data_IF_294260801599
#
_entry.id   IF_294260801599
#
_cell.length_a   1.000
_cell.length_b   1.000
_cell.length_c   1.000
_cell.angle_alpha   90.00
_cell.angle_beta   90.00
_cell.angle_gamma   90.00
#
_symmetry.space_group_name_H-M   'P 1'
#
loop_
_entity.id
_entity.type
_entity.pdbx_description
1 polymer ?
#
# COMPACT_ATOMS: atom_id res chain seq x y z
N UNK A 1 8.62 16.70 8.51
CA UNK A 1 7.54 15.94 8.76
C UNK A 1 7.37 14.38 8.57
N UNK A 2 7.57 13.33 7.86
CA UNK A 2 7.10 12.16 8.06
C UNK A 2 8.42 11.58 8.84
N UNK A 3 9.00 11.88 9.59
CA UNK A 3 10.15 11.55 10.67
C UNK A 3 9.44 11.83 11.63
N UNK A 4 9.13 12.91 12.11
CA UNK A 4 7.88 13.61 13.05
C UNK A 4 6.55 12.98 13.47
N UNK A 5 6.59 12.22 12.70
CA UNK A 5 5.17 10.94 12.56
C UNK A 5 5.97 9.73 13.20
N UNK A 6 7.07 9.80 12.81
CA UNK A 6 7.03 8.27 13.30
C UNK A 6 7.86 8.33 14.72
N UNK A 7 7.81 9.48 15.82
CA UNK A 7 7.82 9.53 17.11
C UNK A 7 6.42 9.97 17.84
N UNK A 8 5.85 11.14 17.24
CA UNK A 8 4.70 11.96 17.49
C UNK A 8 3.35 11.52 17.36
N UNK A 9 3.33 10.70 15.89
CA UNK A 9 2.01 10.11 15.49
C UNK A 9 1.29 9.29 16.54
N UNK A 10 0.44 9.11 17.26
CA UNK A 10 -0.23 8.24 18.43
C UNK A 10 -0.87 6.95 17.56
N UNK A 11 -0.68 5.79 18.30
CA UNK A 11 -1.32 4.67 17.19
C UNK A 11 -2.43 4.66 17.84
N UNK A 12 -3.82 4.75 16.83
CA UNK A 12 -4.87 5.05 17.19
C UNK A 12 -6.03 3.53 16.18
N UNK A 13 -5.26 2.93 15.35
CA UNK A 13 -5.52 1.79 14.54
C UNK A 13 -5.76 0.23 15.54
N UNK A 14 -6.85 0.18 15.99
CA UNK A 14 -6.73 -1.58 16.53
C UNK A 14 -5.42 -3.05 15.71
N UNK A 15 -5.64 -2.77 14.55
CA UNK A 15 -5.16 -3.52 13.63
C UNK A 15 -3.64 -3.41 13.46
N UNK A 16 -2.79 -2.17 13.48
CA UNK A 16 -1.89 -1.56 13.47
C UNK A 16 -1.30 -2.56 14.61
N UNK A 17 -1.59 -2.59 16.17
CA UNK A 17 -1.02 -3.13 17.09
C UNK A 17 -1.86 -4.58 16.84
N UNK A 18 -2.59 -5.22 16.60
CA UNK A 18 -2.97 -6.44 17.00
C UNK A 18 -2.65 -7.56 15.63
N UNK A 19 -2.80 -6.85 15.43
CA UNK A 19 -2.80 -7.49 12.99
C UNK A 19 -0.74 -7.41 12.66
N UNK A 20 -0.76 -6.50 13.23
CA UNK A 20 0.56 -6.32 12.80
C UNK A 20 2.33 -6.01 13.76
N UNK A 21 2.31 -5.62 14.76
CA UNK A 21 3.20 -5.69 15.68
C UNK A 21 3.27 -6.51 16.95
N UNK A 22 2.20 -7.47 17.33
CA UNK A 22 1.89 -8.45 18.06
C UNK A 22 2.29 -9.50 17.19
N UNK A 23 1.66 -9.87 15.88
CA UNK A 23 2.66 -11.27 15.28
C UNK A 23 4.07 -11.17 15.45
N UNK A 24 4.86 -9.85 15.25
CA UNK A 24 5.55 -9.80 14.46
C UNK A 24 6.80 -9.33 16.02
N UNK A 25 5.94 -9.00 17.39
CA UNK A 25 6.69 -9.60 18.18
C UNK A 25 6.66 -11.07 18.77
N UNK A 26 5.55 -11.58 18.11
CA UNK A 26 5.17 -13.37 18.92
C UNK A 26 6.73 -13.92 17.84
N UNK A 27 6.62 -13.60 16.42
CA UNK A 27 7.64 -14.05 15.72
C UNK A 27 9.19 -13.95 16.81
N UNK A 28 9.34 -12.50 16.83
CA UNK A 28 10.43 -12.36 17.46
C UNK A 28 11.25 -12.56 18.37
N UNK A 29 10.10 -12.70 19.61
CA UNK A 29 10.29 -13.18 21.32
C UNK A 29 9.74 -14.31 21.36
N UNK A 30 8.92 -14.64 20.23
CA UNK A 30 8.11 -15.88 20.89
C UNK A 30 7.46 -16.02 21.84
N UNK A 31 6.77 -14.31 22.06
CA UNK A 31 5.67 -14.08 23.10
C UNK A 31 4.91 -13.05 22.62
N UNK A 32 3.70 -13.27 22.54
CA UNK A 32 2.74 -12.10 21.79
C UNK A 32 1.19 -12.47 21.35
N UNK A 33 0.01 -11.80 21.40
CA UNK A 33 -0.81 -11.86 20.54
C UNK A 33 -0.78 -12.07 19.13
N UNK A 34 -1.95 -13.20 18.43
CA UNK A 34 -1.99 -13.42 17.41
C UNK A 34 -3.91 -13.85 17.10
N UNK A 35 -4.37 -12.53 16.76
CA UNK A 35 -5.63 -12.56 16.12
C UNK A 35 -6.36 -13.83 15.03
N UNK A 36 -7.40 -14.04 15.23
CA UNK A 36 -8.05 -15.35 14.42
C UNK A 36 -7.72 -14.75 13.16
N UNK A 37 -7.31 -13.94 12.35
CA UNK A 37 -7.04 -13.48 10.76
C UNK A 37 -5.76 -14.16 10.96
N UNK A 38 -5.06 -14.66 11.43
CA UNK A 38 -3.34 -15.58 11.46
C UNK A 38 -3.47 -16.68 12.16
N UNK A 39 -4.88 -17.59 11.84
CA UNK A 39 -5.62 -18.21 12.65
C UNK A 39 -5.17 -19.87 10.91
N UNK A 40 -4.79 -20.52 10.99
CA UNK A 40 -4.55 -21.45 9.90
C UNK A 40 -5.95 -21.73 9.35
N UNK A 41 -6.73 -21.40 10.18
CA UNK A 41 -8.40 -21.95 9.69
C UNK A 41 -8.99 -20.60 8.75
N UNK A 42 -8.62 -19.65 8.66
CA UNK A 42 -8.94 -18.69 7.65
C UNK A 42 -7.59 -18.17 6.83
N UNK A 43 -6.26 -18.19 7.78
CA UNK A 43 -5.23 -17.73 7.16
C UNK A 43 -5.54 -16.19 6.34
N UNK A 44 -5.67 -15.43 6.89
CA UNK A 44 -6.08 -13.88 6.24
C UNK A 44 -5.16 -12.78 6.03
N UNK A 45 -4.06 -13.00 7.16
CA UNK A 45 -3.15 -12.12 6.62
C UNK A 45 -1.97 -12.91 6.56
N UNK A 46 -0.64 -12.19 5.75
CA UNK A 46 0.65 -12.80 5.08
C UNK A 46 1.36 -12.21 6.89
N UNK A 47 2.05 -13.73 6.81
CA UNK A 47 3.39 -13.75 7.37
C UNK A 47 4.81 -13.35 6.46
N UNK A 48 4.62 -13.08 5.43
CA UNK A 48 5.46 -12.67 4.52
C UNK A 48 5.58 -11.34 4.34
N UNK A 49 4.54 -10.47 4.51
CA UNK A 49 4.35 -9.13 5.22
C UNK A 49 5.12 -8.57 6.29
N UNK A 50 4.84 -9.22 7.35
CA UNK A 50 5.55 -9.59 8.53
C UNK A 50 7.01 -9.27 8.75
N UNK A 51 7.57 -9.76 7.73
CA UNK A 51 9.36 -10.92 7.67
C UNK A 51 9.57 -9.96 7.15
N UNK A 52 9.25 -9.48 5.72
CA UNK A 52 9.29 -8.20 4.89
C UNK A 52 9.71 -6.65 6.01
N UNK A 53 8.88 -6.47 6.86
CA UNK A 53 9.27 -5.40 7.79
C UNK A 53 9.65 -6.01 9.09
N UNK A 54 10.31 -7.19 9.67
CA UNK A 54 11.13 -7.59 10.24
C UNK A 54 12.89 -7.64 10.11
N UNK A 55 13.09 -7.44 8.42
CA UNK A 55 14.17 -7.14 8.12
C UNK A 55 14.90 -6.04 8.70
N UNK A 56 14.34 -4.91 8.88
CA UNK A 56 15.18 -3.42 9.41
C UNK A 56 15.42 -3.40 10.71
N UNK A 57 14.89 -4.40 11.65
CA UNK A 57 15.01 -4.45 12.61
C UNK A 57 15.52 -5.65 13.45
N UNK A 58 15.72 -6.80 12.39
CA UNK A 58 16.65 -7.74 12.56
C UNK A 58 18.12 -7.67 13.04
N UNK A 59 18.95 -6.62 12.73
CA UNK A 59 20.45 -6.34 13.51
C UNK A 59 19.89 -5.46 14.68
N UNK A 60 18.63 -5.78 15.50
CA UNK A 60 18.93 -4.90 16.73
C UNK A 60 18.60 -5.62 17.80
N UNK A 61 19.16 -5.87 18.85
CA UNK A 61 19.72 -6.90 19.90
C UNK A 61 17.81 -6.89 20.37
N UNK A 62 17.54 -8.26 20.89
CA UNK A 62 15.94 -8.48 20.81
C UNK A 62 15.71 -7.56 22.45
N UNK A 63 17.06 -7.21 23.35
CA UNK A 63 16.43 -6.80 24.54
C UNK A 63 16.11 -5.26 24.56
N UNK A 64 16.76 -4.65 23.08
CA UNK A 64 16.04 -3.34 23.22
C UNK A 64 14.31 -3.29 22.10
N UNK A 65 13.46 -3.36 22.81
CA UNK A 65 12.25 -3.25 22.31
C UNK A 65 11.42 -2.16 21.50
N UNK A 66 12.17 -0.90 22.64
CA UNK A 66 11.66 0.35 21.88
C UNK A 66 12.41 0.87 20.88
N UNK A 67 13.60 0.76 21.16
CA UNK A 67 14.90 0.69 19.67
C UNK A 67 14.19 0.38 18.52
N UNK A 68 13.57 -0.83 18.70
CA UNK A 68 13.16 -2.40 17.18
C UNK A 68 11.61 -1.48 17.03
N UNK A 69 10.90 -0.76 17.93
CA UNK A 69 9.76 -0.13 17.35
C UNK A 69 9.80 1.16 16.60
N UNK A 70 10.47 2.00 17.09
CA UNK A 70 10.45 3.60 16.32
C UNK A 70 11.67 3.23 15.61
N UNK A 71 13.13 1.93 15.37
CA UNK A 71 13.50 2.34 14.22
C UNK A 71 12.63 1.50 12.31
N UNK A 72 11.69 0.73 13.06
CA UNK A 72 10.19 0.53 12.51
C UNK A 72 9.34 1.19 11.80
N UNK A 73 9.09 2.40 12.73
CA UNK A 73 8.39 3.63 12.02
C UNK A 73 9.67 4.77 11.70
N UNK A 74 10.17 5.18 11.93
CA UNK A 74 11.38 5.71 11.01
C UNK A 74 12.05 4.72 9.83
N UNK A 75 11.71 4.15 9.50
CA UNK A 75 12.43 3.27 8.52
C UNK A 75 10.59 3.76 7.32
N UNK A 76 9.41 3.26 7.94
CA UNK A 76 8.51 3.43 7.02
C UNK A 76 8.70 4.94 6.71
N UNK A 77 8.78 5.88 7.88
CA UNK A 77 8.56 7.36 7.51
C UNK A 77 9.31 7.79 6.01
N UNK A 78 10.84 7.22 6.55
CA UNK A 78 11.89 7.00 5.37
C UNK A 78 11.43 6.41 4.08
N UNK A 79 10.87 5.61 3.63
CA UNK A 79 9.83 5.14 2.65
C UNK A 79 9.14 5.79 2.07
N UNK A 80 8.37 6.33 3.01
CA UNK A 80 7.14 7.50 2.83
C UNK A 80 7.63 8.35 1.92
N UNK A 81 9.07 9.03 2.66
CA UNK A 81 9.29 10.12 2.51
C UNK A 81 10.04 10.16 0.80
N UNK A 82 10.62 9.21 0.51
CA UNK A 82 11.51 9.25 -0.68
C UNK A 82 10.47 8.42 -1.97
N UNK A 83 9.75 7.85 -1.79
CA UNK A 83 8.31 7.81 -2.46
C UNK A 83 7.69 9.32 -3.08
N UNK A 84 7.37 10.06 -2.48
CA UNK A 84 6.92 11.40 -2.14
C UNK A 84 7.98 12.21 -2.71
N UNK A 85 9.32 12.23 -2.63
CA UNK A 85 10.32 12.90 -3.43
C UNK A 85 10.84 12.47 -4.86
N UNK A 86 10.31 10.96 -5.25
CA UNK A 86 10.60 10.87 -6.40
C UNK A 86 9.52 10.93 -7.58
N UNK A 87 7.80 11.06 -6.37
CA UNK A 87 6.84 11.49 -7.05
C UNK A 87 6.76 12.98 -7.81
N UNK A 88 7.49 14.05 -6.90
CA UNK A 88 7.67 14.96 -7.27
C UNK A 88 8.74 15.38 -8.31
N UNK A 89 9.72 14.79 -8.07
CA UNK A 89 10.63 15.09 -9.61
C UNK A 89 9.72 14.21 -11.04
N UNK A 90 9.17 13.04 -10.60
CA UNK A 90 8.28 12.77 -11.98
C UNK A 90 6.90 13.26 -12.51
N UNK A 91 6.71 14.55 -11.28
CA UNK A 91 5.61 15.64 -11.65
C UNK A 91 6.31 16.53 -11.93
N UNK A 92 7.71 17.38 -11.53
CA UNK A 92 8.20 18.25 -12.58
C UNK A 92 8.72 18.05 -13.60
N UNK A 93 9.28 16.89 -14.03
CA UNK A 93 9.65 16.60 -15.63
C UNK A 93 8.63 16.33 -16.37
N UNK A 94 7.15 15.53 -16.24
CA UNK A 94 5.94 16.00 -16.64
C UNK A 94 5.35 17.02 -17.07
N UNK A 95 5.45 17.16 -16.31
CA UNK A 95 4.04 18.67 -16.00
C UNK A 95 5.09 19.75 -15.94
N UNK A 96 5.01 20.73 -14.87
CA UNK A 96 5.95 22.26 -14.79
C UNK A 96 6.39 21.98 -12.91
N UNK A 97 7.15 22.63 -12.30
CA UNK A 97 7.73 22.72 -11.41
C UNK A 97 6.70 23.71 -10.28
N UNK A 98 5.86 24.73 -10.85
CA UNK A 98 4.91 24.76 -9.94
C UNK A 98 3.83 23.57 -9.44
N UNK A 99 3.18 22.96 -10.08
CA UNK A 99 2.52 22.09 -9.89
C UNK A 99 2.96 20.90 -9.09
N UNK A 100 4.75 21.06 -9.22
CA UNK A 100 5.21 20.13 -8.04
C UNK A 100 5.50 20.40 -6.89
N UNK A 101 5.40 21.89 -6.63
CA UNK A 101 5.71 21.99 -5.46
C UNK A 101 4.21 22.48 -5.09
N UNK A 102 3.37 22.63 -5.57
CA UNK A 102 2.01 22.73 -5.33
C UNK A 102 1.60 21.31 -4.44
N UNK A 103 2.00 20.34 -5.00
CA UNK A 103 1.60 18.85 -4.42
C UNK A 103 2.47 18.60 -3.55
N UNK A 104 3.83 18.89 -3.23
CA UNK A 104 4.81 18.99 -1.98
C UNK A 104 4.26 19.91 -0.92
N UNK A 105 3.13 21.31 -1.10
CA UNK A 105 2.59 21.81 0.10
C UNK A 105 1.13 21.20 0.35
N UNK A 106 0.68 20.97 -0.77
CA UNK A 106 -0.62 19.78 -0.25
C UNK A 106 -0.28 18.44 0.60
N UNK A 107 0.95 17.83 0.45
CA UNK A 107 1.29 16.29 0.94
C UNK A 107 1.87 16.54 2.29
N UNK A 108 2.25 18.10 3.03
CA UNK A 108 3.24 18.19 3.85
C UNK A 108 2.10 18.37 4.90
N UNK A 109 0.89 19.27 4.50
CA UNK A 109 -0.40 19.82 5.41
C UNK A 109 -1.73 18.89 5.48
N UNK A 110 -1.22 17.91 4.59
CA UNK A 110 -2.26 16.44 5.36
C UNK A 110 -1.71 15.52 6.17
N UNK A 111 -3.08 15.69 6.86
CA UNK A 111 -3.21 15.16 7.60
C UNK A 111 -3.09 13.68 8.11
N UNK A 112 -3.74 13.27 6.89
CA UNK A 112 -4.12 11.58 6.79
C UNK A 112 -2.69 10.91 6.04
N UNK A 113 -2.15 11.77 5.49
CA UNK A 113 -0.49 11.29 4.91
C UNK A 113 0.39 11.67 6.14
N UNK A 114 0.18 12.53 7.09
CA UNK A 114 0.75 12.50 8.09
C UNK A 114 0.76 11.25 9.26
N UNK A 115 -0.41 11.46 8.97
CA UNK A 115 -0.63 9.81 10.31
C UNK A 115 -0.17 8.17 9.24
N UNK A 116 -0.64 8.50 7.98
CA UNK A 116 -0.65 6.64 7.17
C UNK A 116 1.36 6.57 7.38
N UNK A 117 1.83 7.73 7.24
CA UNK A 117 3.49 7.90 6.63
C UNK A 117 4.43 6.78 7.62
N UNK A 118 4.04 6.32 8.92
CA UNK A 118 4.59 6.21 9.57
C UNK A 118 4.16 4.81 10.41
N UNK A 119 2.52 4.55 10.29
CA UNK A 119 1.92 3.36 10.52
C UNK A 119 2.30 1.80 9.59
N UNK A 120 2.60 1.16 10.73
CA UNK A 120 2.69 -0.29 9.95
C UNK A 120 1.39 -1.10 9.72
N UNK A 121 0.78 -0.50 8.86
CA UNK A 121 -0.35 -1.57 8.24
C UNK A 121 -0.45 -1.46 6.96
N UNK A 122 -0.72 -2.70 6.38
CA UNK A 122 -1.29 -2.81 5.03
C UNK A 122 -1.94 -1.85 3.81
N UNK A 123 -2.08 -0.99 4.61
CA UNK A 123 -2.74 0.37 3.70
C UNK A 123 -2.01 1.25 3.45
N UNK A 124 -0.96 1.58 4.51
CA UNK A 124 -0.15 2.37 4.68
C UNK A 124 1.23 1.96 3.53
N UNK A 125 1.56 0.78 3.51
CA UNK A 125 2.40 0.32 2.45
C UNK A 125 1.76 0.41 0.82
N UNK A 126 0.36 -0.40 0.49
CA UNK A 126 -0.10 0.30 -0.43
C UNK A 126 -0.05 1.61 -1.08
N UNK A 127 -0.46 2.30 0.18
CA UNK A 127 0.12 3.81 -0.60
C UNK A 127 1.36 4.28 -0.97
N UNK A 128 2.59 3.51 -0.31
CA UNK A 128 3.90 3.81 -0.51
C UNK A 128 3.93 2.75 -2.30
N UNK A 129 3.32 1.94 -2.52
CA UNK A 129 3.45 1.32 -3.44
C UNK A 129 2.68 1.45 -4.81
N UNK A 130 1.79 2.53 -4.83
CA UNK A 130 0.74 3.19 -5.37
C UNK A 130 1.48 4.48 -6.35
N UNK A 131 2.10 5.48 -4.99
CA UNK A 131 2.90 6.62 -4.93
C UNK A 131 4.47 5.95 -6.44
N UNK A 132 4.57 4.94 -5.94
CA UNK A 132 5.87 4.58 -6.80
C UNK A 132 5.13 4.11 -7.99
N UNK A 133 4.26 3.16 -8.00
CA UNK A 133 3.88 2.87 -9.51
C UNK A 133 3.73 4.13 -10.56
N UNK A 134 2.91 5.22 -9.43
CA UNK A 134 2.33 6.61 -10.52
C UNK A 134 3.84 7.05 -10.52
N UNK A 135 4.84 6.79 -10.13
CA UNK A 135 6.07 7.56 -10.40
C UNK A 135 6.49 7.22 -11.42
N UNK A 136 6.67 6.02 -11.50
CA UNK A 136 7.13 4.86 -12.94
C UNK A 136 5.99 5.25 -13.96
N UNK A 137 4.87 5.54 -13.82
CA UNK A 137 3.68 5.59 -14.89
C UNK A 137 3.97 7.10 -15.74
N UNK A 138 4.36 8.22 -14.46
CA UNK A 138 5.06 9.51 -15.11
C UNK A 138 6.22 9.59 -15.82
N UNK A 139 6.77 8.73 -15.10
CA UNK A 139 8.35 8.49 -15.60
C UNK A 139 8.87 7.22 -17.23
N UNK A 140 7.78 7.37 -17.49
CA UNK A 140 7.50 6.34 -18.88
C UNK A 140 7.91 4.78 -18.64
N UNK A 141 7.89 3.98 -17.21
CA UNK A 141 8.85 3.25 -16.73
C UNK A 141 7.58 2.14 -16.58
N UNK A 142 6.77 2.05 -17.69
CA UNK A 142 5.34 0.81 -17.45
C UNK A 142 5.50 -0.35 -16.67
N UNK A 143 6.48 -0.96 -16.92
CA UNK A 143 6.69 -2.55 -16.68
C UNK A 143 6.66 -2.25 -14.99
N UNK A 144 7.49 -1.49 -14.53
CA UNK A 144 7.44 -1.06 -12.85
C UNK A 144 6.28 -0.25 -12.53
N UNK A 145 6.00 0.50 -13.40
CA UNK A 145 4.65 0.94 -12.94
C UNK A 145 3.31 -0.63 -12.60
N UNK A 146 3.19 -1.21 -13.35
CA UNK A 146 2.46 -2.79 -13.32
C UNK A 146 3.36 -3.49 -12.20
N UNK A 147 4.30 -3.61 -11.99
CA UNK A 147 4.86 -4.36 -10.66
C UNK A 147 4.36 -3.61 -9.19
N UNK A 148 4.72 -2.60 -9.57
CA UNK A 148 4.23 -1.95 -8.04
C UNK A 148 2.62 -1.88 -7.50
N UNK A 149 2.02 -1.85 -9.19
CA UNK A 149 0.57 -2.01 -8.46
C UNK A 149 0.28 -3.41 -8.09
N UNK A 150 1.32 -4.51 -8.68
CA UNK A 150 0.94 -5.62 -8.59
C UNK A 150 1.31 -6.35 -6.95
N UNK A 151 2.53 -5.55 -6.97
CA UNK A 151 2.82 -5.73 -5.53
C UNK A 151 2.34 -4.80 -4.43
N UNK A 152 1.83 -3.86 -4.61
CA UNK A 152 0.62 -3.26 -3.41
C UNK A 152 -0.45 -4.12 -2.96
N UNK A 153 -1.08 -4.46 -4.35
CA UNK A 153 -2.30 -5.19 -4.11
C UNK A 153 -2.21 -6.96 -3.67
N UNK A 154 -1.36 -7.35 -4.02
CA UNK A 154 -1.10 -9.08 -3.42
C UNK A 154 -0.20 -8.98 -1.90
N UNK A 155 0.65 -7.45 -1.76
CA UNK A 155 1.17 -7.79 -0.57
C UNK A 155 0.57 -6.85 0.43
N UNK A 156 -0.16 -6.06 -0.09
CA UNK A 156 -0.75 -5.19 0.72
C UNK A 156 -1.97 -5.13 0.90
N UNK A 157 -2.57 -4.49 0.41
CA UNK A 157 -4.22 -4.29 0.65
C UNK A 157 -4.80 -4.76 -1.55
N UNK A 158 -5.77 -6.07 -1.29
CA UNK A 158 -6.41 -6.29 -2.72
C UNK A 158 -6.83 -5.19 -4.00
N UNK A 159 -7.69 -4.79 -3.20
CA UNK A 159 -8.58 -3.46 -3.63
C UNK A 159 -7.90 -2.64 -4.23
N UNK A 160 -6.31 -2.34 -4.09
CA UNK A 160 -5.94 -1.32 -4.09
C UNK A 160 -5.20 -1.41 -5.89
N UNK A 161 -5.41 -2.37 -6.34
CA UNK A 161 -5.58 -3.00 -7.49
C UNK A 161 -6.30 -1.72 -8.72
N UNK A 162 -7.70 -1.66 -8.06
CA UNK A 162 -8.47 -0.84 -8.96
C UNK A 162 -7.86 0.85 -9.02
N UNK A 163 -6.81 1.05 -7.95
CA UNK A 163 -6.02 2.42 -8.27
C UNK A 163 -4.89 2.53 -9.35
N UNK A 164 -5.06 0.90 -9.98
CA UNK A 164 -3.81 0.97 -11.54
C UNK A 164 -4.51 1.01 -12.77
N UNK A 165 -5.80 1.41 -12.76
CA UNK A 165 -7.13 1.38 -13.62
C UNK A 165 -6.47 2.55 -14.85
N UNK A 166 -5.96 3.65 -14.23
CA UNK A 166 -5.47 4.57 -15.16
C UNK A 166 -4.64 4.59 -16.06
N UNK A 167 -3.44 3.49 -15.25
CA UNK A 167 -2.37 3.18 -15.72
C UNK A 167 -2.50 1.98 -16.62
N UNK A 168 -3.60 0.93 -16.60
CA UNK A 168 -4.06 0.04 -17.32
C UNK A 168 -5.01 0.35 -18.92
N UNK A 169 -5.44 1.66 -18.91
CA UNK A 169 -5.83 2.40 -19.64
C UNK A 169 -4.85 3.19 -20.51
N UNK A 170 -4.14 3.93 -20.49
CA UNK A 170 -2.64 4.71 -20.57
C UNK A 170 -1.84 3.31 -21.34
N UNK A 171 -1.81 1.83 -21.01
CA UNK A 171 -1.07 0.82 -21.66
C UNK A 171 -1.87 0.13 -22.28
N UNK A 172 -2.91 0.18 -22.31
CA UNK A 172 -3.54 -0.76 -23.48
C UNK A 172 -4.40 -0.30 -24.42
N UNK A 173 -5.07 1.21 -24.30
CA UNK A 173 -5.71 1.66 -25.26
C UNK A 173 -5.03 3.08 -25.84
N UNK A 174 -4.60 3.99 -24.73
CA UNK A 174 -3.72 4.83 -25.67
C UNK A 174 -2.36 4.24 -26.43
N UNK A 175 -1.47 3.88 -25.64
CA UNK A 175 -0.18 2.87 -26.11
C UNK A 175 -0.31 1.64 -26.92
N UNK A 176 -1.62 1.58 -26.79
CA UNK A 176 -1.66 0.02 -28.03
C UNK A 176 -1.01 -1.50 -27.36
N UNK A 177 -0.26 -1.32 -26.33
CA UNK A 177 1.16 -2.45 -25.77
C UNK A 177 0.08 -2.88 -24.61
N UNK A 178 -0.77 -3.77 -25.36
CA UNK A 178 -1.44 -4.81 -24.73
C UNK A 178 -0.53 -6.19 -24.25
N UNK A 179 0.36 -6.75 -25.49
CA UNK A 179 0.91 -7.54 -24.90
C UNK A 179 1.67 -7.33 -23.73
N UNK A 180 2.24 -6.31 -24.03
CA UNK A 180 3.50 -5.68 -22.43
C UNK A 180 2.67 -6.31 -20.98
N UNK A 181 1.50 -5.01 -21.37
CA UNK A 181 0.73 -5.37 -20.08
C UNK A 181 0.50 -6.76 -19.69
N UNK A 182 0.12 -7.73 -20.39
CA UNK A 182 -0.17 -9.06 -20.07
C UNK A 182 1.25 -9.60 -19.48
N UNK A 183 2.41 -9.67 -20.17
CA UNK A 183 3.57 -10.08 -19.83
C UNK A 183 3.64 -9.58 -18.62
N UNK A 184 4.22 -7.44 -18.53
CA UNK A 184 4.38 -7.68 -17.07
C UNK A 184 3.32 -7.61 -16.01
N UNK A 185 1.99 -8.23 -16.49
CA UNK A 185 0.80 -8.72 -15.39
C UNK A 185 1.28 -10.14 -14.89
N UNK A 186 1.86 -10.74 -15.58
CA UNK A 186 1.87 -12.01 -15.48
C UNK A 186 3.30 -12.34 -14.48
N UNK A 187 4.58 -11.31 -15.18
CA UNK A 187 5.63 -11.63 -14.33
C UNK A 187 5.86 -10.69 -13.10
N UNK A 188 4.87 -9.75 -12.92
CA UNK A 188 4.81 -9.02 -11.68
C UNK A 188 3.84 -9.93 -10.51
N UNK A 189 2.82 -10.78 -11.44
CA UNK A 189 2.26 -11.73 -10.42
C UNK A 189 3.13 -12.44 -9.72
N UNK A 190 3.68 -13.26 -10.97
CA UNK A 190 4.39 -14.40 -10.43
C UNK A 190 5.20 -14.14 -9.03
N UNK A 191 6.30 -12.75 -9.67
CA UNK A 191 7.32 -12.90 -8.82
C UNK A 191 6.80 -12.49 -7.39
N UNK A 192 6.00 -11.69 -6.88
CA UNK A 192 4.82 -11.60 -5.84
C UNK A 192 4.54 -12.66 -5.09
N UNK A 193 3.49 -13.51 -6.07
CA UNK A 193 2.74 -14.37 -5.43
C UNK A 193 3.40 -15.55 -5.16
N UNK A 194 4.64 -15.96 -5.44
CA UNK A 194 5.50 -17.38 -5.39
C UNK A 194 5.93 -17.32 -4.07
N UNK A 195 6.50 -16.28 -4.04
CA UNK A 195 7.35 -16.22 -2.73
C UNK A 195 6.42 -15.54 -1.02
N UNK A 196 5.31 -14.95 -1.66
CA UNK A 196 4.23 -15.56 -0.61
C UNK A 196 3.50 -16.45 -0.49
N UNK A 197 3.32 -16.54 -1.07
CA UNK A 197 2.40 -18.19 -1.01
C UNK A 197 3.33 -19.22 -0.32
N UNK A 198 4.37 -19.26 -0.95
CA UNK A 198 5.80 -20.37 0.11
C UNK A 198 5.91 -19.55 1.50
N UNK A 199 5.88 -18.81 1.79
CA UNK A 199 6.29 -18.12 2.92
C UNK A 199 4.97 -18.73 3.61
N UNK A 200 4.03 -17.60 3.52
CA UNK A 200 2.56 -18.18 4.30
C UNK A 200 2.16 -19.85 4.41
N UNK A 201 2.59 -20.40 3.37
CA UNK A 201 2.08 -21.69 3.70
C UNK A 201 3.06 -22.16 4.84
N UNK A 202 4.53 -22.44 4.61
CA UNK A 202 5.34 -22.33 5.99
C UNK A 202 4.77 -21.94 7.12
N UNK A 203 4.59 -20.90 7.39
CA UNK A 203 3.83 -20.45 8.58
C UNK A 203 2.54 -21.27 8.89
N UNK A 204 1.59 -21.11 7.82
CA UNK A 204 0.24 -21.88 8.60
C UNK A 204 0.25 -23.25 8.50
N UNK A 205 1.62 -24.17 7.77
CA UNK A 205 1.47 -25.24 7.91
C UNK A 205 0.61 -26.26 7.02
N UNK A 206 0.19 -25.29 5.79
CA UNK A 206 -0.85 -25.71 4.47
C UNK A 206 -0.42 -24.96 3.56
N UNK A 207 -0.53 -25.01 2.44
CA UNK A 207 -1.01 -24.55 1.20
C UNK A 207 -1.96 -23.50 1.26
N UNK A 208 -1.66 -22.22 1.61
CA UNK A 208 -2.17 -20.86 1.27
C UNK A 208 -1.86 -19.88 0.23
N UNK A 209 -3.12 -19.41 0.07
CA UNK A 209 -2.87 -18.19 -0.84
C UNK A 209 -3.67 -16.98 -0.09
N UNK A 210 -2.73 -16.37 0.56
CA UNK A 210 -3.50 -15.34 1.48
C UNK A 210 -4.34 -14.12 0.78
N UNK A 211 -4.14 -13.94 -0.50
CA UNK A 211 -4.59 -12.68 -0.97
C UNK A 211 -6.29 -13.47 -1.47
N UNK A 212 -6.08 -14.57 -2.03
CA UNK A 212 -7.24 -15.31 -2.75
C UNK A 212 -8.10 -15.91 -1.08
N UNK A 213 -7.48 -16.19 -0.23
CA UNK A 213 -8.46 -16.25 0.83
C UNK A 213 -9.12 -15.41 1.50
N UNK A 214 -8.58 -14.13 1.73
CA UNK A 214 -8.75 -12.48 1.62
C UNK A 214 -10.18 -12.20 0.87
N UNK A 215 -9.88 -12.59 -0.49
CA UNK A 215 -11.17 -12.38 -1.65
C UNK A 215 -12.39 -13.29 -1.30
N UNK A 216 -12.14 -14.50 -0.73
CA UNK A 216 -12.71 -15.58 -0.39
C UNK A 216 -13.79 -15.16 0.79
N UNK A 217 -13.12 -14.63 1.61
CA UNK A 217 -13.54 -14.37 3.26
C UNK A 217 -14.85 -12.94 2.89
N UNK A 218 -14.11 -12.17 2.55
CA UNK A 218 -14.58 -10.59 2.77
C UNK A 218 -15.42 -10.53 1.08
N UNK A 219 -15.59 -10.93 0.33
CA UNK A 219 -16.31 -10.56 -1.20
C UNK A 219 -17.40 -11.63 -1.23
N UNK A 220 -17.28 -12.97 -0.80
CA UNK A 220 -17.93 -14.15 -1.05
C UNK A 220 -18.51 -14.80 0.08
N UNK A 221 -17.97 -14.92 1.16
CA UNK A 221 -18.91 -15.31 2.59
C UNK A 221 -19.47 -14.29 3.11
N UNK A 222 -21.08 -14.98 3.53
CA UNK A 222 -22.23 -13.94 4.06
C UNK A 222 -21.69 -13.21 5.44
N UNK A 223 -20.41 -13.51 5.92
CA UNK A 223 -19.87 -12.90 7.10
C UNK A 223 -18.62 -11.73 7.04
N UNK A 224 -18.27 -11.64 5.73
CA UNK A 224 -17.61 -10.65 5.77
C UNK A 224 -17.23 -9.72 5.49
N UNK A 225 -18.06 -8.67 5.09
CA UNK A 225 -17.66 -7.34 5.03
C UNK A 225 -18.88 -6.47 6.15
N UNK A 226 -20.19 -7.47 6.98
CA UNK A 226 -21.01 -7.00 7.97
C UNK A 226 -20.66 -7.66 8.95
N UNK A 227 -19.40 -7.93 9.04
CA UNK A 227 -19.22 -8.57 10.76
C UNK A 227 -18.68 -7.16 11.51
N UNK A 228 -18.23 -5.97 11.33
CA UNK A 228 -18.41 -4.72 12.10
C UNK A 228 -19.09 -3.66 11.81
N UNK A 229 -19.96 -4.02 10.76
CA UNK A 229 -21.08 -2.66 10.54
C UNK A 229 -21.37 -2.67 9.04
N UNK A 230 -22.30 -1.92 8.26
CA UNK A 230 -21.84 -1.35 7.44
C UNK A 230 -22.13 0.22 6.79
N UNK A 231 -22.16 0.43 6.59
CA UNK A 231 -21.93 2.21 5.96
C UNK A 231 -22.26 2.28 4.65
N UNK A 232 -23.31 3.01 4.03
CA UNK A 232 -23.88 3.47 2.58
C UNK A 232 -22.51 4.17 2.19
N UNK A 233 -22.38 3.81 0.65
CA UNK A 233 -21.30 3.91 -0.03
C UNK A 233 -20.86 5.58 -0.07
N UNK A 234 -21.90 6.60 0.21
CA UNK A 234 -21.67 7.87 0.47
C UNK A 234 -20.51 8.17 1.37
N UNK A 235 -20.26 7.16 2.36
CA UNK A 235 -19.14 7.40 3.61
C UNK A 235 -17.86 7.23 2.70
N UNK A 236 -17.24 6.60 1.49
CA UNK A 236 -16.32 6.82 1.10
C UNK A 236 -16.12 8.43 0.43
N UNK A 237 -16.58 9.09 0.18
CA UNK A 237 -16.98 10.44 -0.62
C UNK A 237 -16.76 11.53 0.91
N UNK A 238 -17.55 11.07 1.96
CA UNK A 238 -17.87 11.55 3.19
C UNK A 238 -16.08 11.69 4.18
N UNK A 239 -15.53 10.63 4.03
CA UNK A 239 -14.41 10.11 4.65
C UNK A 239 -13.23 11.21 3.54
N UNK A 240 -13.57 10.50 2.46
CA UNK A 240 -12.23 11.35 1.32
C UNK A 240 -12.36 12.71 1.82
N UNK A 241 -13.05 13.62 1.95
CA UNK A 241 -13.48 15.21 2.00
C UNK A 241 -12.76 15.36 3.17
N UNK A 242 -13.47 15.09 3.93
CA UNK A 242 -12.92 15.00 5.82
C UNK A 242 -11.51 15.01 5.87
N UNK A 243 -10.76 13.73 5.28
CA UNK A 243 -9.67 13.46 5.00
C UNK A 243 -8.72 14.65 4.67
N UNK A 244 -9.10 14.93 3.28
CA UNK A 244 -8.27 15.51 2.11
C UNK A 244 -8.90 17.05 1.63
N UNK A 245 -10.27 17.19 2.03
CA UNK A 245 -10.53 18.29 1.63
C UNK A 245 -10.70 18.43 0.06
N UNK A 246 -11.27 19.85 -0.56
CA UNK A 246 -10.96 19.54 -1.81
C UNK A 246 -10.32 19.50 -2.59
N UNK A 247 -9.29 18.39 -1.98
CA UNK A 247 -7.91 17.75 -2.93
C UNK A 247 -8.81 16.49 -3.33
N UNK A 248 -9.46 15.78 -2.64
CA UNK A 248 -10.11 14.44 -2.83
C UNK A 248 -10.94 14.73 -3.82
N UNK A 249 -11.75 15.34 -4.50
CA UNK A 249 -12.47 15.56 -6.36
C UNK A 249 -11.30 15.95 -6.85
N UNK A 250 -10.56 16.91 -6.60
CA UNK A 250 -9.65 17.34 -7.22
C UNK A 250 -8.48 16.21 -7.78
N UNK A 251 -8.15 15.27 -7.04
CA UNK A 251 -7.34 14.15 -7.26
C UNK A 251 -7.65 13.22 -8.13
N UNK A 252 -9.47 12.86 -7.81
CA UNK A 252 -10.03 12.27 -9.11
C UNK A 252 -9.78 12.32 -10.70
N UNK A 253 -10.65 14.18 -10.45
CA UNK A 253 -10.70 14.65 -11.76
C UNK A 253 -9.12 14.96 -12.50
N UNK A 254 -8.06 14.73 -11.76
CA UNK A 254 -6.91 14.88 -12.30
C UNK A 254 -6.27 13.84 -12.83
N UNK A 255 -6.27 12.44 -12.34
CA UNK A 255 -5.93 11.10 -12.47
C UNK A 255 -7.31 10.80 -14.05
N UNK A 256 -8.60 11.64 -14.45
CA UNK A 256 -8.68 11.12 -15.32
C UNK A 256 -8.62 12.61 -16.20
N UNK A 257 -8.18 13.49 -15.94
CA UNK A 257 -7.79 14.63 -17.29
C UNK A 257 -6.20 14.72 -17.61
N UNK A 258 -5.63 13.85 -16.54
CA UNK A 258 -3.96 13.11 -17.18
C UNK A 258 -4.46 12.08 -18.70
N UNK A 259 -5.23 10.71 -18.35
CA UNK A 259 -5.44 9.97 -19.35
C UNK A 259 -6.05 11.02 -20.80
N UNK A 260 -7.15 11.54 -20.21
CA UNK A 260 -7.82 12.43 -21.41
C UNK A 260 -6.69 13.20 -22.46
N UNK A 261 -5.79 14.13 -21.16
CA UNK A 261 -5.20 15.19 -22.21
C UNK A 261 -3.91 14.31 -23.02
N UNK A 262 -3.82 12.85 -22.43
CA UNK A 262 -2.53 12.17 -22.92
C UNK A 262 -3.12 11.17 -24.03
N UNK A 263 -4.18 11.09 -24.42
CA UNK A 263 -5.03 10.60 -25.55
C UNK A 263 -5.43 11.46 -26.51
N UNK A 264 -5.48 12.85 -26.65
CA UNK A 264 -6.20 13.84 -26.58
C UNK A 264 -5.31 15.05 -27.72
N UNK A 265 -4.74 15.06 -27.00
CA UNK A 265 -3.22 16.24 -27.31
C UNK A 265 -2.17 15.59 -27.69
N UNK A 266 -1.92 14.27 -27.71
CA UNK A 266 -0.62 13.76 -28.64
C UNK A 266 -1.03 12.72 -29.16
#
# INVERSE_FOLDING_TARGET
>A
MRLISAFFNPIDDCDEVFNFYEPLHKLMYGNGFQTWEYSPLFALRSYAYILLHWLPISFIPISFKLISFYTLRVCLAIVCATCEAFFFRAIDKQLNNSIARTYVLLSILNVALFRSSSAFINNSFSMYTVLFAYTCWFSNALSLSVFFIAFGSLCGWIYVAVLGIPIAIDIVFRRQRYIDFIKWSIISGLITLIPLTLIDSYYYGKLVITPLNHIRYNLLSKHGPTLYGTEPWTYYIINGLLNFNIIYPLAILGNIFKVFIDIFLN
#
